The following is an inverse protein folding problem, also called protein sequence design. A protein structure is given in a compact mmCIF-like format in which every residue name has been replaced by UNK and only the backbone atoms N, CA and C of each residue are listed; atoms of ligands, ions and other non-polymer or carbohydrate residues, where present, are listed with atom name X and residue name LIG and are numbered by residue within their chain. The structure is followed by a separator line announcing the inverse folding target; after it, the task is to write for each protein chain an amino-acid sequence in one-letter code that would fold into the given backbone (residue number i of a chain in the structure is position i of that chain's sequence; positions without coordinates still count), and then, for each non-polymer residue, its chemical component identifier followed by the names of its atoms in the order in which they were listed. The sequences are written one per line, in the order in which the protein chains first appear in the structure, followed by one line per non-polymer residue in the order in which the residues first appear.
data_IF_199733125711
#
_entry.id   IF_199733125711
#
_cell.length_a   1.000
_cell.length_b   1.000
_cell.length_c   1.000
_cell.angle_alpha   90.00
_cell.angle_beta   90.00
_cell.angle_gamma   90.00
#
_symmetry.space_group_name_H-M   'P 1'
#
loop_
_entity.id
_entity.type
_entity.pdbx_description
1 polymer ?
#
# COMPACT_ATOMS: atom_id res chain seq x y z
N UNK A 1 -3.13 22.75 -4.75
CA UNK A 1 -3.31 22.59 -6.33
C UNK A 1 -4.81 23.13 -6.89
N UNK A 2 -4.59 23.10 -8.31
CA UNK A 2 -5.76 23.69 -8.78
C UNK A 2 -6.23 22.76 -9.96
N UNK A 3 -7.63 22.11 -10.11
CA UNK A 3 -8.19 21.53 -11.01
C UNK A 3 -9.22 22.07 -11.67
N UNK A 4 -9.59 21.57 -12.97
CA UNK A 4 -11.26 21.99 -13.85
C UNK A 4 -11.19 20.57 -14.59
N UNK A 5 -12.58 21.16 -15.32
CA UNK A 5 -13.05 20.38 -16.27
C UNK A 5 -12.22 20.33 -17.23
N UNK A 6 -12.18 19.14 -18.30
CA UNK A 6 -11.44 19.04 -19.56
C UNK A 6 -12.04 17.63 -20.59
N UNK A 7 -11.79 17.75 -21.57
CA UNK A 7 -12.44 16.68 -22.48
C UNK A 7 -10.93 15.57 -23.27
N UNK A 8 -11.67 14.65 -23.11
CA UNK A 8 -10.35 13.73 -23.87
C UNK A 8 -9.82 14.02 -25.27
N UNK A 9 -10.36 15.25 -26.12
CA UNK A 9 -10.45 15.55 -27.32
C UNK A 9 -9.34 16.82 -27.34
N UNK A 10 -9.00 17.61 -26.16
CA UNK A 10 -8.23 18.68 -25.82
C UNK A 10 -6.95 17.89 -25.24
N UNK A 11 -7.51 17.40 -24.45
CA UNK A 11 -5.78 16.41 -23.54
C UNK A 11 -5.30 15.44 -24.44
N UNK A 12 -6.28 14.87 -25.42
CA UNK A 12 -5.24 13.92 -25.98
C UNK A 12 -5.03 12.55 -25.54
N UNK A 13 -6.38 12.41 -24.49
CA UNK A 13 -6.66 11.31 -23.97
C UNK A 13 -7.85 10.44 -23.34
N UNK A 14 -7.91 9.44 -23.62
CA UNK A 14 -9.34 8.62 -23.68
C UNK A 14 -10.05 8.78 -22.46
N UNK A 15 -11.04 8.98 -22.26
CA UNK A 15 -12.19 9.15 -20.95
C UNK A 15 -11.77 10.28 -19.60
N UNK A 16 -11.16 11.49 -19.88
CA UNK A 16 -10.55 12.50 -19.15
C UNK A 16 -11.89 13.08 -19.14
N UNK A 17 -12.01 13.48 -17.58
CA UNK A 17 -13.11 14.38 -17.40
C UNK A 17 -12.43 15.26 -16.91
N UNK A 18 -11.38 15.96 -16.29
CA UNK A 18 -11.27 16.40 -15.54
C UNK A 18 -9.20 16.48 -15.72
N UNK A 19 -8.19 17.27 -15.27
CA UNK A 19 -7.11 17.97 -15.31
C UNK A 19 -6.92 18.77 -13.86
N UNK A 20 -5.74 18.34 -13.17
CA UNK A 20 -4.87 19.20 -12.33
C UNK A 20 -3.49 19.56 -12.36
N UNK A 21 -2.98 20.84 -11.79
CA UNK A 21 -2.11 21.09 -11.36
C UNK A 21 -1.74 21.13 -10.07
N UNK A 22 -0.86 20.01 -9.75
CA UNK A 22 -0.03 19.57 -8.06
C UNK A 22 1.20 20.52 -8.01
N UNK A 23 1.28 21.16 -7.32
CA UNK A 23 2.42 22.74 -7.11
C UNK A 23 2.86 21.72 -5.64
N UNK A 24 3.78 21.11 -5.67
CA UNK A 24 4.27 20.63 -4.28
C UNK A 24 5.85 20.90 -4.11
N UNK A 25 6.37 21.00 -2.98
CA UNK A 25 7.72 21.57 -2.44
C UNK A 25 8.13 20.20 -1.61
N UNK A 26 9.17 19.31 -2.07
CA UNK A 26 9.64 18.19 -1.21
C UNK A 26 10.91 19.31 -0.83
N UNK A 27 11.46 18.72 0.84
CA UNK A 27 12.41 19.84 1.66
C UNK A 27 13.55 20.04 1.18
N UNK A 28 14.52 19.24 -0.01
CA UNK A 28 15.47 18.85 -0.44
C UNK A 28 15.42 19.46 -1.75
N UNK A 29 14.41 19.46 -2.16
CA UNK A 29 13.87 19.85 -4.05
C UNK A 29 13.59 21.17 -4.57
N UNK A 30 13.69 21.21 -5.46
CA UNK A 30 13.01 22.88 -6.12
C UNK A 30 11.98 22.15 -6.25
N UNK A 31 10.85 23.47 -5.80
CA UNK A 31 9.21 23.58 -6.21
C UNK A 31 9.07 23.01 -7.99
N UNK A 32 7.84 21.46 -7.56
CA UNK A 32 7.97 21.19 -8.98
C UNK A 32 6.29 21.08 -9.39
N UNK A 33 6.35 21.08 -9.97
CA UNK A 33 4.56 21.27 -10.81
C UNK A 33 4.29 19.57 -11.68
N UNK A 34 3.46 19.09 -10.88
CA UNK A 34 3.01 17.41 -11.52
C UNK A 34 1.42 18.00 -12.34
N UNK A 35 1.08 17.14 -13.50
CA UNK A 35 0.37 17.42 -14.16
C UNK A 35 -0.58 16.51 -13.95
N UNK A 36 -1.68 16.01 -13.14
CA UNK A 36 -2.47 15.19 -13.06
C UNK A 36 -4.29 15.18 -13.74
N UNK A 37 -4.62 14.15 -14.27
CA UNK A 37 -5.71 13.62 -14.68
C UNK A 37 -6.75 12.71 -14.47
N UNK A 38 -7.65 12.29 -14.37
CA UNK A 38 -8.89 11.50 -14.07
C UNK A 38 -10.13 10.95 -14.87
N UNK A 39 -10.72 10.27 -14.98
CA UNK A 39 -12.21 10.53 -15.34
C UNK A 39 -13.44 10.59 -14.62
N UNK A 40 -13.03 11.00 -13.49
CA UNK A 40 -14.37 11.13 -12.27
C UNK A 40 -14.21 12.96 -12.75
N UNK A 41 -15.72 13.04 -12.41
CA UNK A 41 -16.07 14.27 -13.47
C UNK A 41 -15.69 15.71 -11.92
N UNK A 42 -15.65 16.34 -12.15
CA UNK A 42 -15.26 17.66 -10.83
C UNK A 42 -16.43 17.90 -9.87
N UNK A 43 -17.46 17.40 -10.11
CA UNK A 43 -18.64 17.32 -9.02
C UNK A 43 -18.38 15.97 -8.12
N UNK A 44 -17.53 14.76 -8.50
CA UNK A 44 -17.46 13.69 -7.54
C UNK A 44 -16.13 13.90 -6.96
N UNK A 45 -15.15 14.80 -7.15
CA UNK A 45 -13.79 14.80 -6.88
C UNK A 45 -13.00 16.32 -7.29
N UNK A 46 -13.30 17.16 -5.86
CA UNK A 46 -12.85 18.53 -5.88
C UNK A 46 -11.58 18.38 -5.85
N UNK A 47 -10.84 19.53 -5.69
CA UNK A 47 -9.41 19.15 -5.32
C UNK A 47 -8.95 19.40 -3.89
N UNK A 48 -9.45 19.31 -3.01
CA UNK A 48 -9.40 18.53 -1.46
C UNK A 48 -9.19 16.98 -1.66
N UNK A 49 -10.60 16.67 -1.44
CA UNK A 49 -10.19 15.00 -1.91
C UNK A 49 -9.23 14.70 -2.74
N UNK A 50 -8.81 15.07 -3.85
CA UNK A 50 -7.72 15.01 -5.16
C UNK A 50 -6.27 15.09 -4.26
N UNK A 51 -6.09 15.82 -4.03
CA UNK A 51 -4.72 16.26 -2.92
C UNK A 51 -4.40 14.99 -1.54
N UNK A 52 -6.11 14.64 -1.14
CA UNK A 52 -5.79 13.99 -0.05
C UNK A 52 -5.59 12.59 -0.60
N UNK A 53 -6.35 11.85 -2.20
CA UNK A 53 -5.45 10.67 -2.30
C UNK A 53 -4.53 10.92 -2.97
N UNK A 54 -3.80 11.92 -3.83
CA UNK A 54 -2.71 11.85 -4.46
C UNK A 54 -1.41 11.45 -2.86
N UNK A 55 -1.60 12.74 -1.61
CA UNK A 55 -0.85 12.08 -0.83
C UNK A 55 -0.93 10.32 -0.04
N UNK A 56 -2.18 9.99 -0.41
CA UNK A 56 -2.71 8.56 0.21
C UNK A 56 -1.72 7.77 -0.95
N UNK A 57 -1.75 8.00 -1.55
CA UNK A 57 -1.01 7.30 -3.00
C UNK A 57 0.23 6.76 -2.60
N UNK A 58 0.84 7.81 -1.80
CA UNK A 58 2.25 7.71 -1.38
C UNK A 58 2.06 6.17 -0.21
N UNK A 59 1.41 6.20 0.50
CA UNK A 59 1.40 5.05 1.37
C UNK A 59 1.59 3.86 0.70
N UNK A 60 1.16 3.52 -0.38
CA UNK A 60 1.41 2.61 -1.25
C UNK A 60 3.05 2.33 -1.27
N UNK A 61 3.58 2.99 -1.99
CA UNK A 61 5.16 3.06 -1.77
C UNK A 61 6.04 2.84 -0.16
N UNK A 62 5.65 4.17 0.48
CA UNK A 62 5.91 3.97 2.03
C UNK A 62 5.73 3.30 2.84
N UNK A 63 4.96 2.38 2.57
CA UNK A 63 3.73 1.20 3.22
C UNK A 63 4.22 -0.21 2.80
N UNK A 64 3.54 -0.28 1.39
CA UNK A 64 2.92 -1.84 1.38
C UNK A 64 4.89 -1.97 0.37
N UNK A 65 4.95 -1.05 -0.37
CA UNK A 65 6.24 -1.70 -1.11
C UNK A 65 7.78 -1.47 -0.14
N UNK A 66 7.50 -0.58 0.32
CA UNK A 66 9.05 -0.88 1.67
C UNK A 66 8.81 -1.91 2.36
N UNK A 67 7.72 -2.75 3.09
CA UNK A 67 7.73 -4.12 4.21
C UNK A 67 8.17 -5.27 2.73
N UNK A 68 7.32 -4.98 1.59
CA UNK A 68 7.66 -6.27 0.41
C UNK A 68 9.38 -6.30 0.28
N UNK A 69 9.63 -5.53 0.20
CA UNK A 69 11.19 -5.11 -0.77
C UNK A 69 12.28 -5.46 1.05
N UNK A 70 12.10 -4.71 1.50
CA UNK A 70 12.82 -4.85 2.82
C UNK A 70 12.57 -6.04 3.99
N UNK A 71 11.45 -5.81 4.72
CA UNK A 71 11.11 -6.68 5.90
C UNK A 71 10.68 -8.34 4.97
N UNK A 72 9.95 -8.26 3.94
CA UNK A 72 9.65 -9.81 3.46
C UNK A 72 11.03 -10.13 2.26
N UNK A 73 12.18 -9.24 2.33
CA UNK A 73 13.29 -9.20 1.66
C UNK A 73 12.72 -10.13 -0.13
N UNK A 74 11.91 -9.24 -0.38
CA UNK A 74 11.20 -9.46 -2.08
C UNK A 74 12.78 -8.96 -3.05
N UNK A 75 13.86 -8.52 -3.01
CA UNK A 75 15.21 -7.91 -3.39
C UNK A 75 15.82 -9.09 -3.38
N UNK A 76 15.68 -9.38 -2.15
CA UNK A 76 16.95 -10.32 -1.90
C UNK A 76 16.90 -11.52 -2.56
N UNK A 77 15.22 -11.60 -3.09
CA UNK A 77 15.10 -13.41 -3.42
C UNK A 77 15.28 -13.33 -4.82
N UNK A 78 16.23 -14.94 -4.72
CA UNK A 78 16.97 -15.31 -5.48
C UNK A 78 16.26 -16.39 -6.86
N UNK A 79 14.88 -16.78 -6.33
CA UNK A 79 14.01 -17.00 -7.73
C UNK A 79 13.85 -16.42 -8.91
N UNK A 80 14.31 -17.08 -9.71
CA UNK A 80 14.59 -16.73 -10.90
C UNK A 80 13.32 -17.26 -11.97
N UNK A 81 12.49 -18.06 -12.01
CA UNK A 81 11.61 -18.76 -12.50
C UNK A 81 10.35 -17.86 -12.47
N UNK A 82 9.82 -17.04 -13.89
CA UNK A 82 8.53 -16.03 -13.41
C UNK A 82 6.99 -16.51 -13.13
N UNK A 83 7.20 -18.03 -12.86
CA UNK A 83 5.82 -19.00 -12.49
C UNK A 83 6.02 -18.75 -10.74
N UNK A 84 7.27 -19.70 -10.45
CA UNK A 84 7.94 -19.53 -8.78
C UNK A 84 7.60 -17.72 -8.69
N UNK A 85 8.10 -16.98 -8.97
CA UNK A 85 7.90 -15.45 -8.61
C UNK A 85 6.98 -14.89 -8.56
N UNK A 86 6.16 -15.34 -9.41
CA UNK A 86 4.57 -14.83 -9.20
C UNK A 86 3.73 -15.55 -7.80
N UNK A 87 3.84 -16.78 -7.20
CA UNK A 87 3.66 -17.55 -6.24
C UNK A 87 4.43 -17.06 -4.86
N UNK A 88 5.44 -16.87 -5.09
CA UNK A 88 6.35 -16.38 -3.69
C UNK A 88 5.67 -14.51 -3.29
N UNK A 89 5.57 -13.81 -4.49
CA UNK A 89 5.06 -12.39 -4.71
C UNK A 89 3.49 -12.57 -3.94
N UNK A 90 2.65 -13.33 -4.59
CA UNK A 90 1.33 -13.98 -3.67
C UNK A 90 1.34 -13.83 -2.14
N UNK A 91 2.29 -14.89 -2.16
CA UNK A 91 2.76 -15.43 -0.82
C UNK A 91 2.87 -14.04 0.50
N UNK A 92 3.94 -13.47 -0.13
CA UNK A 92 4.73 -12.28 0.36
C UNK A 92 3.31 -11.38 0.74
N UNK A 93 2.23 -11.20 -0.38
CA UNK A 93 1.01 -10.18 0.20
C UNK A 93 0.16 -10.84 0.75
N UNK A 94 0.03 -11.86 0.91
CA UNK A 94 -0.94 -12.26 1.28
C UNK A 94 -0.24 -12.55 3.38
N UNK A 95 0.77 -12.81 3.14
CA UNK A 95 1.81 -12.69 4.56
C UNK A 95 1.58 -11.47 4.77
N UNK A 96 1.64 -9.81 4.40
CA UNK A 96 1.66 -8.84 4.85
C UNK A 96 0.44 -8.47 4.97
N UNK A 97 -0.69 -8.77 4.24
CA UNK A 97 -2.30 -8.63 4.69
C UNK A 97 -2.65 -9.32 6.11
N UNK A 98 -2.03 -10.41 6.40
CA UNK A 98 -2.38 -10.84 8.06
C UNK A 98 -1.56 -9.80 9.28
N UNK A 99 -0.24 -9.65 8.88
CA UNK A 99 0.06 -8.97 9.17
C UNK A 99 -0.11 -7.30 9.59
N UNK A 100 -1.04 -6.54 8.35
CA UNK A 100 -1.70 -5.56 8.84
C UNK A 100 -3.23 -5.86 9.62
N UNK A 101 -3.76 -6.59 9.72
CA UNK A 101 -5.12 -7.06 10.46
C UNK A 101 -4.42 -8.01 11.73
N UNK A 102 -3.34 -8.29 12.03
CA UNK A 102 -2.64 -8.89 13.10
C UNK A 102 -2.39 -7.32 14.08
N UNK A 103 -1.75 -6.62 13.43
CA UNK A 103 -1.64 -5.38 13.90
C UNK A 103 -2.58 -4.16 14.11
N UNK A 104 -3.58 -4.23 13.47
CA UNK A 104 -4.79 -3.52 13.93
C UNK A 104 -5.29 -3.45 15.24
N UNK A 105 -5.30 -5.19 15.38
CA UNK A 105 -5.75 -6.01 16.75
C UNK A 105 -5.03 -5.63 18.24
N UNK A 106 -3.88 -4.80 17.68
CA UNK A 106 -2.99 -5.12 19.04
C UNK A 106 -3.18 -3.55 19.84
N UNK A 107 -3.25 -3.68 21.15
CA UNK A 107 -3.06 -2.75 21.66
C UNK A 107 -2.63 -0.86 21.63
N UNK A 108 -1.59 -1.19 21.17
CA UNK A 108 -0.85 -0.07 20.12
C UNK A 108 -0.25 -0.43 18.52
N UNK A 109 -1.20 -0.38 17.53
CA UNK A 109 -0.93 -0.54 16.64
C UNK A 109 0.43 -0.12 16.37
N UNK A 110 0.87 1.44 16.43
CA UNK A 110 1.73 2.06 15.54
C UNK A 110 2.66 1.44 15.87
N UNK A 111 3.05 0.88 16.80
CA UNK A 111 4.09 0.32 17.51
C UNK A 111 4.82 -0.69 17.14
N UNK A 112 3.88 -1.58 16.57
CA UNK A 112 4.28 -2.71 15.76
C UNK A 112 4.42 -3.08 14.38
N UNK A 113 5.35 -3.63 14.21
CA UNK A 113 6.19 -3.63 13.37
C UNK A 113 5.92 -5.17 12.79
N UNK A 114 6.75 -5.61 11.07
CA UNK A 114 6.58 -6.55 10.46
C UNK A 114 7.25 -7.92 11.28
N UNK A 115 8.38 -7.18 11.97
CA UNK A 115 9.65 -8.51 12.03
C UNK A 115 8.85 -8.25 14.35
N UNK A 116 7.94 -7.76 14.35
CA UNK A 116 7.09 -8.11 15.84
C UNK A 116 6.09 -8.87 15.26
N UNK A 117 5.56 -9.03 13.85
CA UNK A 117 4.29 -10.20 13.75
C UNK A 117 5.30 -11.57 13.45
N UNK A 118 6.60 -11.40 12.58
CA UNK A 118 7.38 -12.91 12.31
C UNK A 118 7.45 -13.48 13.52
N UNK A 119 8.02 -12.53 14.41
CA UNK A 119 8.54 -12.98 16.26
C UNK A 119 7.09 -13.84 16.67
N UNK A 120 5.91 -13.43 16.62
CA UNK A 120 4.58 -13.61 17.13
C UNK A 120 4.35 -15.04 16.15
N UNK A 121 4.60 -14.70 15.09
CA UNK A 121 3.96 -16.20 14.25
C UNK A 121 5.27 -17.05 14.01
N UNK A 122 6.11 -17.12 14.47
CA UNK A 122 7.32 -18.01 14.83
C UNK A 122 7.38 -18.72 16.16
N UNK A 123 6.41 -17.81 16.94
CA UNK A 123 6.15 -17.92 18.58
C UNK A 123 6.00 -19.48 18.68
N UNK A 124 6.54 -20.32 20.00
CA UNK A 124 5.84 -21.89 20.17
C UNK A 124 6.03 -22.41 18.77
N UNK A 125 6.83 -22.82 18.25
CA UNK A 125 7.35 -23.74 16.93
C UNK A 125 6.39 -23.07 15.48
N UNK A 126 6.02 -21.98 15.31
CA UNK A 126 4.92 -21.49 14.26
C UNK A 126 3.50 -22.09 15.53
N UNK A 127 2.76 -22.15 16.20
CA UNK A 127 1.75 -23.18 16.40
C UNK A 127 0.76 -22.03 16.46
N UNK A 128 1.20 -20.35 16.75
CA UNK A 128 -0.09 -19.46 16.20
C UNK A 128 -0.45 -19.42 14.55
N UNK A 129 0.62 -19.09 13.73
CA UNK A 129 0.55 -19.39 12.43
C UNK A 129 -0.13 -20.64 12.05
N UNK A 130 -0.03 -21.72 12.82
CA UNK A 130 -0.43 -22.96 11.77
C UNK A 130 -1.97 -22.93 12.38
N UNK A 131 -2.39 -22.82 13.64
CA UNK A 131 -3.71 -22.28 14.21
C UNK A 131 -4.34 -21.40 12.98
N UNK A 132 -4.27 -20.03 13.26
CA UNK A 132 -4.63 -18.97 12.49
C UNK A 132 -4.92 -19.41 10.79
N UNK A 133 -3.92 -20.34 9.95
CA UNK A 133 -4.35 -20.78 8.88
C UNK A 133 -5.29 -21.91 9.08
N UNK A 134 -5.28 -22.89 9.92
CA UNK A 134 -6.28 -23.63 9.95
C UNK A 134 -7.43 -23.68 10.37
N UNK A 135 -7.76 -22.79 10.89
CA UNK A 135 -9.02 -22.30 11.57
C UNK A 135 -10.13 -21.35 10.15
N UNK A 136 -11.70 -21.71 10.96
CA UNK A 136 -12.65 -21.39 10.26
C UNK A 136 -12.39 -19.92 10.44
N UNK A 137 -12.23 -19.47 11.63
CA UNK A 137 -12.11 -18.37 11.71
C UNK A 137 -11.26 -18.00 12.75
N UNK A 138 -10.06 -17.59 12.11
CA UNK A 138 -8.76 -17.33 12.99
C UNK A 138 -8.74 -15.87 13.53
N UNK A 139 -8.26 -15.99 14.93
CA UNK A 139 -7.65 -15.26 16.00
C UNK A 139 -6.62 -14.90 15.35
N UNK A 140 -6.44 -13.89 15.53
CA UNK A 140 -4.90 -12.61 15.35
C UNK A 140 -4.56 -11.84 16.79
N UNK A 141 -4.72 -12.29 17.77
CA UNK A 141 -4.88 -11.97 18.79
C UNK A 141 -3.92 -12.60 19.34
N UNK A 142 -2.59 -12.11 19.41
CA UNK A 142 -1.38 -12.72 20.54
C UNK A 142 -1.30 -12.82 21.90
N UNK A 143 -1.48 -13.60 22.76
CA UNK A 143 -1.51 -13.18 24.47
C UNK A 143 -0.06 -12.24 24.77
N UNK A 144 -0.46 -11.56 25.76
CA UNK A 144 0.08 -10.23 26.31
C UNK A 144 1.45 -10.96 26.40
#
# INVERSE_FOLDING_TARGET
MRSRAASPEVVGFPCVEQVALLRRHLRQHAPEVVALMTSLPPSELTAAPWLAAHRAAWSIESGLHQRLDVSHREDACRVRRPRAMRVMAMFRRFSNSLFMEWRLRQKKPQHKTTSDFFGAMNAEHYRYALRCLQARQPSLQTPS
#
